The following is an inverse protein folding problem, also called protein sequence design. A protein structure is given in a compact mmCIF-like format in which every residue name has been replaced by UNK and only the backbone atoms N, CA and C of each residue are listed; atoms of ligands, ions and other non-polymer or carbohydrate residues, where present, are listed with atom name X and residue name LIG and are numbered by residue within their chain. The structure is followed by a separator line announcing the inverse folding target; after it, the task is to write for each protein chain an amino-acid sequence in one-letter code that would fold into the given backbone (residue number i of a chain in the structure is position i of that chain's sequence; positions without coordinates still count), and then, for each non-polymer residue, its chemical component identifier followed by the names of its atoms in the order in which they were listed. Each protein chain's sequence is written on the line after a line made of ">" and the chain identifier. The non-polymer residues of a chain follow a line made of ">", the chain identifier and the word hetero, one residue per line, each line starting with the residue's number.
data_IF_448452351172
#
_entry.id   IF_448452351172
#
_cell.length_a   1.000
_cell.length_b   1.000
_cell.length_c   1.000
_cell.angle_alpha   90.00
_cell.angle_beta   90.00
_cell.angle_gamma   90.00
#
_symmetry.space_group_name_H-M   'P 1'
#
loop_
_entity.id
_entity.type
_entity.pdbx_description
1 polymer ?
#
# COMPACT_ATOMS: atom_id res chain seq x y z
N UNK A 1 -23.40 12.89 -3.27
CA UNK A 1 -22.34 13.23 -3.41
C UNK A 1 -21.05 13.61 -2.55
N UNK A 2 -21.42 13.56 -1.54
CA UNK A 2 -20.10 13.19 -0.19
C UNK A 2 -19.47 11.82 -0.88
N UNK A 3 -20.08 10.88 -0.79
CA UNK A 3 -20.03 9.64 -0.88
C UNK A 3 -18.79 9.18 -1.91
N UNK A 4 -18.60 9.59 -3.27
CA UNK A 4 -17.69 10.14 -4.21
C UNK A 4 -16.40 9.99 -3.63
N UNK A 5 -16.57 11.73 -3.16
CA UNK A 5 -15.30 12.33 -2.81
C UNK A 5 -14.61 11.40 -1.60
N UNK A 6 -15.26 10.97 -0.86
CA UNK A 6 -14.57 9.99 0.43
C UNK A 6 -14.18 8.67 -0.28
N UNK A 7 -14.58 8.20 -1.17
CA UNK A 7 -13.73 7.24 -1.86
C UNK A 7 -12.92 7.30 -2.50
N UNK A 8 -12.82 8.55 -3.30
CA UNK A 8 -11.84 8.84 -3.72
C UNK A 8 -10.16 9.65 -2.87
N UNK A 9 -10.56 9.99 -1.75
CA UNK A 9 -9.63 10.58 -0.98
C UNK A 9 -9.03 9.10 -0.06
N UNK A 10 -9.73 8.35 0.43
CA UNK A 10 -9.54 6.80 1.04
C UNK A 10 -8.51 5.91 -0.20
N UNK A 11 -8.63 6.17 -1.53
CA UNK A 11 -7.98 5.45 -3.00
C UNK A 11 -6.58 6.12 -2.76
N UNK A 12 -6.48 7.58 -2.56
CA UNK A 12 -5.46 8.78 -2.71
C UNK A 12 -4.61 8.42 -1.63
N UNK A 13 -5.24 7.98 -0.06
CA UNK A 13 -4.38 7.82 1.28
C UNK A 13 -3.90 6.08 0.86
N UNK A 14 -4.77 4.96 0.80
CA UNK A 14 -4.31 3.59 0.20
C UNK A 14 -2.61 4.15 -0.82
N UNK A 15 -2.98 4.78 -2.24
CA UNK A 15 -1.85 4.72 -2.30
C UNK A 15 -0.66 5.20 -2.08
N UNK A 16 -1.01 6.67 -1.35
CA UNK A 16 0.31 7.24 -0.52
C UNK A 16 0.97 6.05 0.26
N UNK A 17 0.04 5.17 1.35
CA UNK A 17 0.55 4.42 2.13
C UNK A 17 1.29 3.29 1.59
N UNK A 18 0.60 2.87 0.28
CA UNK A 18 1.62 1.71 -0.44
C UNK A 18 3.03 2.26 -1.21
N UNK A 19 2.98 4.03 -1.48
CA UNK A 19 4.33 4.48 -1.75
C UNK A 19 5.05 4.45 -0.48
N UNK A 20 5.08 4.34 0.59
CA UNK A 20 5.33 4.78 1.71
C UNK A 20 6.36 3.38 1.84
N UNK A 21 5.23 2.41 2.24
CA UNK A 21 6.04 0.81 2.09
C UNK A 21 6.86 0.39 0.98
N UNK A 22 6.78 0.92 -0.30
CA UNK A 22 7.86 0.89 -0.85
C UNK A 22 9.08 1.59 -0.84
N UNK A 23 8.66 2.46 -0.57
CA UNK A 23 10.43 3.21 -0.08
C UNK A 23 10.70 2.33 1.17
N UNK A 24 10.25 2.20 1.89
CA UNK A 24 10.89 1.63 3.08
C UNK A 24 11.13 0.16 2.64
N UNK A 25 10.65 -0.71 1.95
CA UNK A 25 11.17 -2.07 0.91
C UNK A 25 12.16 -1.96 0.43
N UNK A 26 12.40 -0.83 -0.26
CA UNK A 26 13.31 -0.34 -1.19
C UNK A 26 15.09 0.48 -0.36
N UNK A 27 14.56 0.89 0.82
CA UNK A 27 15.32 0.78 1.67
C UNK A 27 15.92 -0.04 2.88
N UNK A 28 15.02 -0.90 2.84
CA UNK A 28 16.01 -2.73 3.32
C UNK A 28 16.31 -3.06 2.41
N UNK A 29 16.66 -3.17 0.93
CA UNK A 29 17.20 -3.68 -0.20
C UNK A 29 18.68 -3.34 -0.01
N UNK A 30 18.47 -1.77 0.51
CA UNK A 30 19.79 -1.16 -0.28
C UNK A 30 20.73 -1.10 1.12
N UNK A 31 20.18 -2.04 2.35
CA UNK A 31 20.73 -2.04 3.44
C UNK A 31 22.39 -2.96 3.20
N UNK A 32 23.81 -2.44 3.60
CA UNK A 32 24.84 -3.75 3.21
C UNK A 32 24.61 -5.01 4.02
N UNK A 33 23.87 -5.11 5.35
CA UNK A 33 23.26 -6.11 6.29
C UNK A 33 22.20 -6.16 5.81
N UNK A 34 21.41 -7.42 5.82
CA UNK A 34 19.55 -7.76 5.84
C UNK A 34 19.84 -8.28 7.05
N UNK A 35 19.04 -8.16 8.51
CA UNK A 35 18.55 -8.97 9.63
C UNK A 35 17.45 -9.81 9.32
N UNK A 36 16.82 -10.37 10.17
CA UNK A 36 15.91 -11.37 9.56
C UNK A 36 14.28 -10.25 10.23
N UNK A 37 14.74 -9.31 10.85
CA UNK A 37 13.81 -8.70 11.07
C UNK A 37 13.25 -7.46 9.87
N UNK A 38 14.36 -7.50 9.25
CA UNK A 38 14.15 -6.35 8.18
C UNK A 38 13.39 -7.57 6.66
N UNK A 39 13.81 -8.84 6.44
CA UNK A 39 12.69 -10.05 6.06
C UNK A 39 11.23 -10.15 6.26
N UNK A 40 11.38 -9.85 7.99
CA UNK A 40 10.18 -9.69 8.01
C UNK A 40 9.32 -8.79 7.82
N UNK A 41 9.59 -7.42 8.10
CA UNK A 41 9.26 -6.50 7.54
C UNK A 41 8.74 -6.25 5.90
N UNK A 42 9.62 -6.73 5.37
CA UNK A 42 9.25 -6.81 3.61
C UNK A 42 8.59 -7.45 3.20
N UNK A 43 8.45 -8.54 4.07
CA UNK A 43 7.29 -9.52 4.03
C UNK A 43 6.04 -9.09 4.46
N UNK A 44 5.74 -8.48 5.42
CA UNK A 44 4.58 -7.64 5.96
C UNK A 44 4.52 -7.14 4.71
N UNK A 45 5.31 -5.61 4.58
CA UNK A 45 4.82 -4.95 3.44
C UNK A 45 4.78 -5.60 2.46
N UNK A 46 5.07 -5.92 1.59
CA UNK A 46 4.78 -6.94 0.61
C UNK A 46 2.90 -7.34 0.78
N UNK A 47 3.02 -7.68 1.33
CA UNK A 47 1.23 -8.29 2.12
C UNK A 47 0.51 -7.34 2.14
N UNK A 48 0.76 -6.66 2.79
CA UNK A 48 -0.02 -4.94 3.00
C UNK A 48 -0.18 -3.50 1.66
N UNK A 49 0.71 -3.93 0.56
CA UNK A 49 0.88 -3.53 -0.80
C UNK A 49 -0.69 -3.92 -1.03
N UNK A 50 -0.16 -5.57 -1.12
CA UNK A 50 -1.50 -6.27 -2.28
C UNK A 50 -2.82 -6.09 -1.48
N UNK A 51 -2.98 -5.56 -0.55
CA UNK A 51 -4.20 -5.98 0.12
C UNK A 51 -4.44 -4.64 0.08
N UNK A 52 -4.07 -3.55 0.33
CA UNK A 52 -4.60 -2.31 0.05
C UNK A 52 -4.63 -2.11 -1.74
N UNK A 53 -3.91 -2.85 -2.62
CA UNK A 53 -4.37 -2.89 -3.84
C UNK A 53 -5.67 -3.34 -4.34
N UNK A 54 -6.02 -4.72 -3.54
CA UNK A 54 -7.39 -5.23 -3.57
C UNK A 54 -8.24 -4.18 -3.45
N UNK A 55 -7.95 -3.31 -2.20
CA UNK A 55 -9.32 -2.54 -1.67
C UNK A 55 -9.46 -1.33 -2.84
N UNK A 56 -8.06 -0.97 -2.96
CA UNK A 56 -8.33 -0.18 -4.29
C UNK A 56 -9.11 -0.55 -5.73
N UNK A 57 -8.97 -1.49 -6.39
CA UNK A 57 -9.57 -1.94 -6.95
C UNK A 57 -11.29 -2.30 -6.81
N UNK A 58 -11.45 -2.56 -6.00
CA UNK A 58 -12.96 -3.12 -5.02
C UNK A 58 -13.77 -1.14 -5.05
N UNK A 59 -12.91 0.00 -4.48
CA UNK A 59 -13.41 0.64 -4.31
C UNK A 59 -13.18 1.56 -5.94
N UNK A 60 -12.45 1.65 -6.59
CA UNK A 60 -12.71 1.88 -8.36
C UNK A 60 -13.69 1.19 -8.72
N UNK A 61 -14.03 -0.09 -8.00
CA UNK A 61 -15.60 -0.77 -9.42
C UNK A 61 -16.71 -0.09 -8.78
N UNK A 62 -16.88 0.42 -7.46
CA UNK A 62 -18.31 1.01 -6.78
C UNK A 62 -18.50 2.31 -7.43
N UNK A 63 -16.87 3.24 -7.66
CA UNK A 63 -17.00 4.43 -8.36
C UNK A 63 -17.77 4.04 -9.56
N UNK A 64 -17.66 3.32 -10.41
CA UNK A 64 -17.75 2.66 -11.65
C UNK A 64 -19.18 2.53 -12.61
N UNK A 65 -19.75 2.15 -11.00
CA UNK A 65 -20.95 1.10 -10.95
C UNK A 65 -21.90 1.57 -10.27
#
# INVERSE_FOLDING_TARGET
>A
MKSELDILEKIEALQAHNRNMTDEIEMILKKSSITQGDRSTHALYKQKISDNQKQIDALRWVLRN
#
